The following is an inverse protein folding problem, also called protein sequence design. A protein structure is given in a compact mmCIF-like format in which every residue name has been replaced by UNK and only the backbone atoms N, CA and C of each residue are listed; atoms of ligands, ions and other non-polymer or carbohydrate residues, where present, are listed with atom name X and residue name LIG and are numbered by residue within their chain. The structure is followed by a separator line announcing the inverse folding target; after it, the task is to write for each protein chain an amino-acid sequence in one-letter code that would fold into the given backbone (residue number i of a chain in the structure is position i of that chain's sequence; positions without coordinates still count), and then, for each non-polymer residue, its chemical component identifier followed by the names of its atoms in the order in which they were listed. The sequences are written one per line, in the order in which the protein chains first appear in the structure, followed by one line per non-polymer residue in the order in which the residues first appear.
data_IF_191696430175
#
_entry.id   IF_191696430175
#
_cell.length_a   1.000
_cell.length_b   1.000
_cell.length_c   1.000
_cell.angle_alpha   90.00
_cell.angle_beta   90.00
_cell.angle_gamma   90.00
#
_symmetry.space_group_name_H-M   'P 1'
#
loop_
_entity.id
_entity.type
_entity.pdbx_description
1 polymer ?
#
# COMPACT_ATOMS: atom_id res chain seq x y z
N UNK A 1 27.93 31.16 69.60
CA UNK A 1 26.80 30.70 68.76
C UNK A 1 25.29 30.60 68.68
N UNK A 2 24.90 30.87 68.06
CA UNK A 2 23.74 30.43 67.32
C UNK A 2 23.01 31.07 66.46
N UNK A 3 22.41 30.72 65.47
CA UNK A 3 21.74 31.28 63.89
C UNK A 3 20.64 31.50 64.50
N UNK A 4 20.07 32.69 63.41
CA UNK A 4 18.80 33.19 63.34
C UNK A 4 18.63 33.53 61.83
N UNK A 5 17.39 33.05 61.69
CA UNK A 5 16.99 32.92 60.04
C UNK A 5 16.30 33.94 59.36
N UNK A 6 15.91 34.42 58.44
CA UNK A 6 15.35 35.02 57.43
C UNK A 6 15.07 36.32 57.10
N UNK A 7 14.85 36.57 55.52
CA UNK A 7 14.56 37.86 54.90
C UNK A 7 15.38 38.08 53.97
N UNK A 8 14.80 37.34 52.50
CA UNK A 8 14.81 38.00 51.41
C UNK A 8 14.64 39.33 51.02
N UNK A 9 15.11 39.79 49.69
CA UNK A 9 15.17 40.96 48.67
C UNK A 9 15.92 41.98 48.95
N UNK A 10 17.00 41.99 47.83
CA UNK A 10 17.03 43.31 46.76
C UNK A 10 18.28 43.37 46.35
N UNK A 11 17.87 42.87 44.64
CA UNK A 11 19.49 43.27 44.15
C UNK A 11 18.49 43.51 42.89
N UNK A 12 17.96 44.41 42.44
CA UNK A 12 17.38 44.70 40.73
C UNK A 12 18.54 45.40 39.81
N UNK A 13 18.85 44.94 38.95
CA UNK A 13 19.39 45.44 37.77
C UNK A 13 18.32 45.57 36.74
N UNK A 14 18.61 47.08 35.90
CA UNK A 14 17.61 46.74 34.78
C UNK A 14 17.92 46.18 33.59
N UNK A 15 17.65 45.80 32.85
CA UNK A 15 17.52 46.05 31.39
C UNK A 15 16.35 45.48 31.11
N UNK A 16 15.14 46.45 30.07
CA UNK A 16 14.27 46.30 29.42
C UNK A 16 14.60 46.82 28.04
N UNK A 17 15.13 45.84 27.12
CA UNK A 17 14.48 46.70 25.58
C UNK A 17 13.10 45.32 25.06
N UNK A 18 12.07 46.00 24.46
CA UNK A 18 11.05 45.31 23.97
C UNK A 18 11.64 44.30 22.67
N UNK A 19 11.58 43.20 22.66
CA UNK A 19 11.42 42.24 21.45
C UNK A 19 9.56 42.61 21.02
N UNK A 20 9.82 43.32 20.09
CA UNK A 20 8.81 43.08 19.05
C UNK A 20 8.62 41.44 18.63
N UNK A 21 7.85 40.90 18.98
CA UNK A 21 7.78 39.35 18.00
C UNK A 21 7.02 39.51 16.65
N UNK A 22 7.45 39.98 15.69
CA UNK A 22 7.08 39.31 14.84
C UNK A 22 7.02 37.96 14.75
N UNK A 23 5.94 37.46 14.56
CA UNK A 23 5.18 36.21 13.96
C UNK A 23 5.43 36.15 12.87
N UNK A 24 6.44 35.17 12.38
CA UNK A 24 6.79 35.07 11.16
C UNK A 24 5.87 33.85 11.39
N UNK A 25 4.85 34.13 11.06
CA UNK A 25 4.23 33.10 10.15
C UNK A 25 4.68 32.54 8.61
N UNK A 26 6.04 31.15 9.28
CA UNK A 26 6.56 31.12 8.30
C UNK A 26 5.00 30.03 7.54
N UNK A 27 4.48 30.40 6.51
CA UNK A 27 3.60 29.69 5.78
C UNK A 27 4.60 28.39 5.48
N UNK A 28 4.35 27.46 6.22
CA UNK A 28 5.33 26.13 6.01
C UNK A 28 4.14 25.67 4.36
N UNK A 29 4.22 26.18 3.21
CA UNK A 29 4.50 25.82 1.71
C UNK A 29 3.93 24.23 2.23
N UNK A 30 2.92 23.73 2.26
CA UNK A 30 2.42 22.56 2.06
C UNK A 30 2.78 22.10 0.70
N UNK A 31 4.10 21.99 0.38
CA UNK A 31 4.59 21.16 -0.76
C UNK A 31 3.46 20.17 -1.69
N UNK A 32 2.17 20.45 -2.49
CA UNK A 32 1.62 19.85 -3.01
C UNK A 32 2.31 18.99 -3.79
N UNK A 33 2.48 17.51 -3.64
CA UNK A 33 3.60 16.92 -4.08
C UNK A 33 2.64 16.99 -5.93
N UNK A 34 3.27 17.22 -6.84
CA UNK A 34 2.96 17.03 -8.37
C UNK A 34 2.49 15.55 -8.60
N UNK A 35 1.05 16.23 -8.75
CA UNK A 35 -0.29 15.47 -8.65
C UNK A 35 -0.11 15.48 -10.38
N UNK A 36 0.37 13.61 -10.38
CA UNK A 36 0.32 13.63 -11.86
C UNK A 36 -0.89 13.12 -12.36
N UNK A 37 -1.56 14.10 -13.52
CA UNK A 37 -2.97 13.91 -13.81
C UNK A 37 -4.02 12.89 -13.82
N UNK A 38 -4.80 12.43 -13.30
CA UNK A 38 -5.94 11.45 -12.95
C UNK A 38 -6.56 11.52 -14.29
N UNK A 39 -6.31 12.57 -15.26
CA UNK A 39 -6.48 12.37 -16.88
C UNK A 39 -6.21 11.32 -17.74
N UNK A 40 -4.86 10.77 -17.02
CA UNK A 40 -3.99 9.58 -17.54
C UNK A 40 -4.54 8.74 -17.18
N UNK A 41 -5.75 8.19 -16.31
CA UNK A 41 -6.56 6.99 -16.05
C UNK A 41 -7.58 7.20 -16.51
N UNK A 42 -8.19 7.94 -17.34
CA UNK A 42 -9.36 8.29 -17.93
C UNK A 42 -9.45 7.22 -19.49
N UNK A 43 -8.33 6.85 -19.80
CA UNK A 43 -7.93 6.16 -20.92
C UNK A 43 -7.93 4.73 -20.28
N UNK A 44 -7.11 4.18 -19.08
CA UNK A 44 -7.07 3.07 -18.55
C UNK A 44 -7.97 2.00 -18.67
N UNK A 45 -8.00 0.85 -18.86
CA UNK A 45 -8.67 -0.30 -18.45
C UNK A 45 -8.10 -1.06 -17.17
N UNK A 46 -7.93 -1.16 -16.12
CA UNK A 46 -7.18 -1.68 -14.88
C UNK A 46 -7.59 -2.62 -14.65
N UNK A 47 -7.07 -4.02 -13.84
CA UNK A 47 -7.69 -5.32 -13.06
C UNK A 47 -6.72 -5.21 -12.07
N UNK A 48 -7.64 -5.17 -10.71
CA UNK A 48 -7.11 -5.43 -9.24
C UNK A 48 -7.16 -6.83 -8.92
N UNK A 49 -6.81 -7.45 -8.71
CA UNK A 49 -7.51 -8.93 -7.86
C UNK A 49 -7.18 -8.98 -6.16
N UNK A 50 -8.24 -9.21 -5.85
CA UNK A 50 -7.55 -8.97 -4.11
C UNK A 50 -8.24 -9.85 -3.26
N UNK A 51 -8.30 -9.37 -1.61
CA UNK A 51 -9.41 -9.74 -0.69
C UNK A 51 -8.80 -8.78 0.09
N UNK A 52 -9.90 -8.87 1.19
CA UNK A 52 -9.71 -7.95 2.43
C UNK A 52 -9.18 -6.50 2.18
N UNK A 53 -7.91 -6.16 2.84
CA UNK A 53 -7.36 -4.88 2.78
C UNK A 53 -7.23 -3.96 1.15
N UNK A 54 -7.66 -4.82 0.28
CA UNK A 54 -7.36 -4.37 -1.06
C UNK A 54 -8.88 -3.86 -1.43
N UNK A 55 -10.07 -3.90 -0.67
CA UNK A 55 -11.30 -3.87 -0.87
C UNK A 55 -10.93 -2.27 0.28
N UNK A 56 -10.26 -2.29 1.38
CA UNK A 56 -10.09 -0.81 1.88
C UNK A 56 -9.44 0.41 1.04
N UNK A 57 -8.22 -0.46 0.08
CA UNK A 57 -7.93 0.60 -0.57
C UNK A 57 -8.67 1.02 -1.99
N UNK A 58 -9.62 -0.06 -2.40
CA UNK A 58 -10.67 0.90 -3.50
C UNK A 58 -11.77 1.45 -2.32
N UNK A 59 -12.15 1.39 -1.80
CA UNK A 59 -13.02 2.36 -0.57
C UNK A 59 -12.22 3.39 -0.60
N UNK A 60 -11.24 3.64 0.05
CA UNK A 60 -10.11 4.47 -0.15
C UNK A 60 -10.44 5.35 -1.53
N UNK A 61 -10.43 4.81 -2.90
CA UNK A 61 -10.70 5.09 -3.95
C UNK A 61 -12.20 5.84 -4.53
N UNK A 62 -12.80 5.08 -4.18
CA UNK A 62 -14.37 5.37 -4.18
C UNK A 62 -14.44 6.95 -3.78
N UNK A 63 -13.63 7.07 -1.86
CA UNK A 63 -14.04 8.33 -1.30
C UNK A 63 -13.79 9.65 -1.71
N UNK A 64 -12.35 9.17 -2.84
CA UNK A 64 -11.92 10.54 -3.36
C UNK A 64 -12.57 11.16 -4.35
N UNK A 65 -12.54 12.80 -3.93
CA UNK A 65 -13.28 13.28 -4.40
C UNK A 65 -12.90 13.74 -6.28
N UNK A 66 -13.75 13.87 -6.75
CA UNK A 66 -13.59 14.26 -8.19
C UNK A 66 -12.74 15.73 -7.90
N UNK A 67 -11.79 15.37 -8.89
CA UNK A 67 -10.50 17.36 -8.55
C UNK A 67 -10.40 17.30 -10.18
N UNK A 68 -10.10 19.09 -9.97
CA UNK A 68 -9.73 19.84 -10.93
C UNK A 68 -8.47 18.87 -11.89
N UNK A 69 -7.87 18.10 -11.59
CA UNK A 69 -6.64 17.49 -11.86
C UNK A 69 -7.26 16.27 -12.39
N UNK A 70 -8.14 15.97 -12.76
CA UNK A 70 -9.16 14.20 -13.69
C UNK A 70 -9.91 14.02 -12.97
N UNK A 71 -10.49 13.05 -13.32
CA UNK A 71 -11.22 12.08 -12.58
C UNK A 71 -10.87 10.85 -12.10
N UNK A 72 -11.66 10.40 -10.91
CA UNK A 72 -11.28 9.24 -10.36
C UNK A 72 -11.84 7.75 -11.27
N UNK A 73 -10.99 7.01 -11.33
CA UNK A 73 -11.56 5.48 -12.32
C UNK A 73 -12.33 5.26 -11.47
N UNK A 74 -13.82 4.44 -12.25
CA UNK A 74 -14.92 3.92 -11.90
C UNK A 74 -14.33 2.69 -11.43
N UNK A 75 -14.55 2.47 -10.54
CA UNK A 75 -14.78 0.97 -9.58
C UNK A 75 -15.85 0.34 -9.86
N UNK A 76 -15.44 -0.94 -10.65
CA UNK A 76 -16.23 -1.99 -10.98
C UNK A 76 -16.21 -3.63 -10.88
N UNK A 77 -16.71 -4.31 -9.99
CA UNK A 77 -16.31 -5.54 -9.59
C UNK A 77 -16.67 -6.54 -10.94
N UNK A 78 -15.80 -7.54 -11.45
CA UNK A 78 -15.88 -8.15 -12.79
C UNK A 78 -16.69 -9.28 -12.23
N UNK A 79 -17.77 -10.09 -12.84
CA UNK A 79 -18.67 -10.89 -12.52
C UNK A 79 -18.25 -11.89 -13.46
N UNK A 80 -17.39 -11.66 -14.92
CA UNK A 80 -16.88 -12.92 -15.73
C UNK A 80 -15.50 -12.45 -16.03
N UNK A 81 -14.19 -13.37 -16.68
CA UNK A 81 -13.15 -12.84 -17.02
C UNK A 81 -13.11 -12.76 -18.52
N UNK A 82 -14.51 -12.75 -19.11
CA UNK A 82 -15.02 -12.41 -20.86
C UNK A 82 -15.42 -10.88 -20.79
N UNK A 83 -15.60 -10.44 -19.46
CA UNK A 83 -16.55 -9.24 -19.57
C UNK A 83 -15.46 -8.07 -20.16
N UNK A 84 -16.31 -6.83 -21.17
CA UNK A 84 -15.44 -5.78 -21.88
C UNK A 84 -15.54 -5.01 -20.58
N UNK A 85 -14.17 -4.21 -20.53
CA UNK A 85 -14.21 -3.33 -19.47
C UNK A 85 -14.00 -2.02 -20.72
N UNK A 86 -14.90 -0.99 -19.66
CA UNK A 86 -14.65 0.42 -20.74
C UNK A 86 -13.48 1.20 -20.18
N UNK A 87 -12.82 1.83 -20.78
CA UNK A 87 -11.65 2.99 -20.50
C UNK A 87 -12.45 3.75 -19.01
N UNK A 88 -11.53 3.79 -18.36
CA UNK A 88 -11.56 4.68 -17.16
C UNK A 88 -11.83 3.85 -16.09
N UNK A 89 -11.95 2.33 -15.88
CA UNK A 89 -11.95 1.94 -15.30
C UNK A 89 -11.11 0.83 -14.68
N UNK A 90 -11.44 1.07 -13.08
CA UNK A 90 -10.53 0.25 -12.18
C UNK A 90 -11.26 -1.35 -11.41
N UNK A 91 -11.42 -2.26 -12.59
CA UNK A 91 -12.17 -3.12 -12.26
C UNK A 91 -11.57 -4.07 -11.19
N UNK A 92 -12.43 -4.64 -10.06
CA UNK A 92 -11.71 -5.64 -9.64
C UNK A 92 -12.32 -7.20 -9.65
N UNK A 93 -11.79 -7.89 -8.82
CA UNK A 93 -12.61 -9.28 -8.19
C UNK A 93 -11.75 -10.04 -6.94
N UNK A 94 -12.52 -10.36 -5.98
CA UNK A 94 -11.93 -11.54 -5.26
C UNK A 94 -10.99 -12.52 -6.06
N UNK A 95 -9.65 -12.39 -5.85
CA UNK A 95 -8.85 -13.91 -5.84
C UNK A 95 -8.70 -14.70 -5.02
N UNK A 96 -8.68 -15.92 -5.10
CA UNK A 96 -8.02 -16.84 -4.01
C UNK A 96 -9.15 -17.19 -2.89
N UNK A 97 -8.19 -17.74 -1.99
CA UNK A 97 -8.89 -17.67 -0.83
C UNK A 97 -7.60 -17.37 0.15
N UNK A 98 -7.92 -16.26 1.59
CA UNK A 98 -7.30 -15.98 2.39
C UNK A 98 -6.39 -17.67 3.35
N UNK A 99 -4.88 -17.57 3.58
CA UNK A 99 -4.29 -17.62 4.28
C UNK A 99 -4.14 -19.21 3.42
N UNK A 100 -3.74 -19.02 1.95
CA UNK A 100 -4.02 -19.99 0.95
C UNK A 100 -3.12 -19.09 -0.26
N UNK A 101 -2.22 -18.82 0.00
CA UNK A 101 -1.53 -18.04 -0.79
C UNK A 101 -1.41 -18.39 -2.30
N UNK A 102 -0.94 -19.38 -2.63
CA UNK A 102 -1.23 -20.13 -3.72
C UNK A 102 -2.16 -20.54 -4.50
N UNK A 103 -3.54 -20.30 -4.02
CA UNK A 103 -4.76 -20.21 -4.17
C UNK A 103 -4.87 -18.86 -5.15
N UNK A 104 -4.57 -17.61 -4.27
CA UNK A 104 -4.28 -16.30 -5.49
C UNK A 104 -3.66 -16.79 -6.44
N UNK A 105 -2.72 -17.04 -6.60
CA UNK A 105 -1.69 -16.90 -7.96
C UNK A 105 -2.49 -17.75 -9.08
N UNK A 106 -3.04 -18.67 -8.16
CA UNK A 106 -3.64 -19.91 -9.47
C UNK A 106 -5.20 -19.09 -10.05
N UNK A 107 -5.86 -18.80 -8.92
CA UNK A 107 -6.62 -17.88 -9.36
C UNK A 107 -6.63 -16.39 -10.43
N UNK A 108 -5.86 -15.84 -10.03
CA UNK A 108 -5.62 -14.79 -10.69
C UNK A 108 -4.87 -15.23 -12.04
N UNK A 109 -4.02 -16.59 -12.24
CA UNK A 109 -3.53 -16.30 -13.78
C UNK A 109 -4.89 -16.97 -14.50
N UNK A 110 -5.80 -17.78 -14.11
CA UNK A 110 -6.81 -18.21 -13.90
C UNK A 110 -7.47 -17.49 -15.15
N UNK A 111 -7.87 -16.24 -14.31
CA UNK A 111 -8.79 -14.85 -14.90
C UNK A 111 -8.32 -14.50 -16.15
N UNK A 112 -6.74 -14.12 -15.74
CA UNK A 112 -5.62 -13.25 -17.02
C UNK A 112 -6.13 -14.26 -18.24
N UNK A 113 -6.09 -15.63 -18.07
CA UNK A 113 -5.77 -16.70 -19.13
C UNK A 113 -7.20 -16.86 -19.95
N UNK A 114 -8.08 -16.90 -19.12
CA UNK A 114 -10.01 -16.75 -19.48
C UNK A 114 -10.70 -15.72 -20.37
N UNK A 115 -9.99 -14.88 -20.22
CA UNK A 115 -9.85 -13.80 -21.39
C UNK A 115 -9.76 -12.08 -21.08
N UNK A 116 -9.49 -12.14 -19.70
CA UNK A 116 -9.79 -10.89 -18.86
C UNK A 116 -8.35 -9.93 -19.14
N UNK A 117 -6.92 -10.61 -19.65
CA UNK A 117 -5.88 -9.92 -19.91
C UNK A 117 -6.13 -9.26 -21.48
N UNK A 118 -6.88 -9.57 -22.19
CA UNK A 118 -7.30 -8.76 -23.39
C UNK A 118 -8.37 -7.83 -23.37
N UNK A 119 -8.88 -7.45 -22.08
CA UNK A 119 -9.85 -6.47 -22.09
C UNK A 119 -9.07 -5.60 -20.78
N UNK A 120 -8.19 -5.86 -20.34
CA UNK A 120 -6.80 -4.92 -18.98
C UNK A 120 -5.60 -4.74 -20.06
N UNK A 121 -5.60 -3.17 -19.44
CA UNK A 121 -4.19 -2.39 -19.93
C UNK A 121 -3.13 -2.93 -19.03
N UNK A 122 -3.57 -3.09 -17.94
CA UNK A 122 -2.66 -2.62 -16.44
C UNK A 122 -3.09 -4.06 -15.73
N UNK A 123 -2.47 -5.02 -15.25
CA UNK A 123 -3.38 -5.92 -14.28
C UNK A 123 -2.33 -6.38 -13.12
N UNK A 124 -2.81 -6.41 -11.71
CA UNK A 124 -2.29 -6.64 -10.65
C UNK A 124 -3.20 -7.07 -10.06
N UNK A 125 -2.02 -8.17 -8.42
CA UNK A 125 -3.52 -9.10 -7.42
C UNK A 125 -2.17 -8.54 -6.37
N UNK A 126 -2.46 -8.81 -5.13
CA UNK A 126 -2.08 -8.69 -3.80
C UNK A 126 -2.13 -10.02 -3.32
N UNK A 127 -1.44 -10.17 -2.07
CA UNK A 127 -1.63 -11.18 -1.28
C UNK A 127 -1.87 -9.96 0.00
N UNK A 128 -2.63 -10.65 1.08
CA UNK A 128 -3.29 -10.81 2.28
C UNK A 128 -2.10 -10.58 3.44
N UNK A 129 -2.25 -10.00 4.35
CA UNK A 129 -0.98 -9.98 5.53
C UNK A 129 -1.53 -10.94 6.21
N UNK A 130 -2.48 -11.92 6.45
CA UNK A 130 -2.94 -13.33 6.70
C UNK A 130 -2.54 -14.31 5.68
N UNK A 131 -1.94 -14.16 4.72
CA UNK A 131 -1.29 -15.28 3.57
C UNK A 131 0.20 -15.51 3.98
N UNK A 132 0.76 -14.69 4.58
CA UNK A 132 2.13 -15.14 5.09
C UNK A 132 2.53 -14.97 6.43
N UNK A 133 2.48 -15.96 6.87
CA UNK A 133 3.13 -15.71 8.93
C UNK A 133 4.22 -16.77 8.99
N UNK A 134 4.66 -16.82 10.05
CA UNK A 134 5.87 -17.47 10.87
C UNK A 134 5.90 -18.46 10.49
N UNK A 135 5.10 -19.52 9.66
CA UNK A 135 5.43 -20.63 9.37
C UNK A 135 5.99 -20.84 7.62
N UNK A 136 5.53 -19.69 7.18
CA UNK A 136 5.35 -19.72 5.67
C UNK A 136 6.63 -19.78 5.02
N UNK A 137 6.95 -20.62 4.15
CA UNK A 137 8.05 -20.85 3.33
C UNK A 137 7.98 -19.52 2.55
N UNK A 138 8.99 -18.50 2.74
CA UNK A 138 8.65 -17.41 1.98
C UNK A 138 9.67 -17.03 0.68
N UNK A 139 10.09 -18.20 0.30
CA UNK A 139 11.49 -18.30 -0.58
C UNK A 139 10.85 -19.10 -1.87
N UNK A 140 9.78 -20.45 -1.02
CA UNK A 140 9.28 -21.11 -2.24
C UNK A 140 8.01 -20.72 -2.98
N UNK A 141 7.22 -19.23 -1.72
CA UNK A 141 6.08 -18.74 -2.19
C UNK A 141 6.61 -17.42 -3.26
N UNK A 142 7.59 -17.31 -2.78
CA UNK A 142 8.38 -16.42 -4.19
C UNK A 142 8.54 -16.42 -5.62
N UNK A 143 8.99 -17.85 -5.23
CA UNK A 143 9.48 -18.22 -6.79
C UNK A 143 8.06 -18.92 -7.45
N UNK A 144 7.15 -19.31 -6.67
CA UNK A 144 5.65 -19.83 -7.18
C UNK A 144 5.24 -18.24 -7.68
N UNK A 145 5.10 -17.31 -7.25
CA UNK A 145 4.66 -15.94 -7.38
C UNK A 145 5.84 -15.42 -8.85
N UNK A 146 7.05 -15.75 -9.12
CA UNK A 146 7.89 -15.17 -10.07
C UNK A 146 7.22 -16.05 -10.82
N UNK A 147 7.11 -17.40 -11.31
CA UNK A 147 6.89 -18.22 -12.49
C UNK A 147 6.06 -17.62 -13.02
N UNK A 148 4.62 -17.72 -12.17
CA UNK A 148 3.29 -17.18 -12.74
C UNK A 148 3.31 -15.86 -13.27
N UNK A 149 3.82 -14.77 -13.18
CA UNK A 149 4.04 -13.96 -13.39
C UNK A 149 4.77 -14.30 -14.47
N UNK A 150 6.04 -14.47 -14.70
CA UNK A 150 6.63 -14.26 -16.03
C UNK A 150 6.21 -15.25 -16.97
N UNK A 151 5.12 -16.19 -16.56
CA UNK A 151 4.08 -17.18 -17.72
C UNK A 151 3.03 -16.03 -17.92
N UNK A 152 2.42 -15.13 -17.26
CA UNK A 152 1.49 -14.29 -17.57
C UNK A 152 1.91 -13.24 -18.68
N UNK A 153 3.41 -12.68 -18.27
CA UNK A 153 3.66 -11.51 -19.12
C UNK A 153 4.04 -12.35 -20.20
N UNK A 154 5.03 -13.77 -20.36
CA UNK A 154 5.11 -14.36 -22.30
C UNK A 154 3.45 -14.83 -22.24
N UNK A 155 2.40 -14.93 -22.03
CA UNK A 155 1.13 -15.23 -22.55
C UNK A 155 0.30 -14.22 -23.17
N UNK A 156 0.32 -13.09 -22.18
CA UNK A 156 -0.15 -11.27 -22.62
C UNK A 156 0.57 -10.56 -22.64
N UNK A 157 1.53 -10.25 -23.53
CA UNK A 157 2.12 -9.37 -23.89
C UNK A 157 1.51 -7.56 -23.82
N UNK A 158 0.75 -7.63 -24.13
CA UNK A 158 -0.42 -6.34 -24.41
C UNK A 158 -0.44 -5.68 -22.92
N UNK A 159 -0.33 -6.65 -21.78
CA UNK A 159 -1.37 -6.42 -20.21
C UNK A 159 0.58 -6.04 -19.89
N UNK A 160 0.36 -4.88 -18.89
CA UNK A 160 1.40 -4.96 -17.67
C UNK A 160 0.56 -5.26 -16.73
N UNK A 161 1.49 -5.92 -16.46
CA UNK A 161 2.03 -6.73 -15.16
C UNK A 161 2.23 -5.92 -13.81
N UNK A 162 1.72 -5.50 -12.60
CA UNK A 162 2.13 -4.92 -12.00
C UNK A 162 2.48 -5.84 -10.44
N UNK A 163 3.35 -5.66 -9.81
CA UNK A 163 4.03 -6.51 -8.89
C UNK A 163 3.56 -5.45 -7.40
N UNK A 164 3.26 -6.49 -6.73
CA UNK A 164 2.41 -5.68 -4.81
C UNK A 164 3.24 -6.45 -3.58
N UNK A 165 3.86 -5.45 -3.43
CA UNK A 165 4.34 -6.38 -1.83
C UNK A 165 3.02 -6.81 -0.83
N UNK A 166 3.51 -7.52 -0.09
CA UNK A 166 2.22 -8.34 0.82
C UNK A 166 2.30 -6.88 1.97
N UNK A 167 0.99 -6.73 2.32
CA UNK A 167 0.89 -5.53 3.20
C UNK A 167 1.66 -5.83 4.51
N UNK A 168 1.69 -5.11 5.23
CA UNK A 168 2.28 -4.90 7.02
C UNK A 168 1.30 -5.27 8.07
N UNK A 169 1.22 -5.50 9.08
CA UNK A 169 0.48 -5.24 9.98
C UNK A 169 1.13 -4.13 11.08
N UNK A 170 0.08 -3.63 11.93
CA UNK A 170 1.02 -2.50 12.99
C UNK A 170 1.66 -4.00 14.35
N UNK A 171 2.40 -3.56 14.88
CA UNK A 171 3.16 -4.32 16.29
C UNK A 171 2.51 -4.22 17.27
N UNK A 172 1.81 -5.22 18.27
CA UNK A 172 1.84 -4.39 19.86
C UNK A 172 2.68 -3.62 20.43
N UNK A 173 2.64 -2.99 21.17
CA UNK A 173 3.76 -2.27 21.85
C UNK A 173 3.58 -1.85 23.49
N UNK A 174 4.31 -1.78 23.66
CA UNK A 174 4.26 -1.40 25.42
C UNK A 174 4.69 -2.18 26.65
N UNK A 175 4.81 -2.17 27.66
CA UNK A 175 4.79 -2.88 29.02
C UNK A 175 3.93 -4.76 28.86
N UNK A 176 2.93 -4.31 28.20
CA UNK A 176 2.25 -5.78 28.01
C UNK A 176 2.92 -7.15 26.97
N UNK A 177 3.72 -5.99 25.91
CA UNK A 177 4.22 -6.46 24.71
C UNK A 177 5.64 -7.08 25.40
N UNK A 178 6.53 -6.24 26.15
CA UNK A 178 7.62 -6.60 26.72
C UNK A 178 7.09 -7.89 27.22
N UNK A 179 6.37 -7.72 28.99
CA UNK A 179 5.92 -8.99 29.42
C UNK A 179 5.88 -10.54 28.62
N UNK A 180 5.17 -10.27 27.34
CA UNK A 180 5.10 -11.32 26.35
C UNK A 180 6.42 -11.99 25.93
N UNK A 181 7.24 -11.30 25.72
CA UNK A 181 8.69 -11.03 24.89
C UNK A 181 9.43 -11.63 25.86
N UNK A 182 9.88 -11.11 27.46
CA UNK A 182 10.45 -12.06 28.47
C UNK A 182 9.74 -13.18 29.31
N UNK A 183 9.23 -13.48 28.83
CA UNK A 183 8.46 -14.85 28.87
C UNK A 183 8.19 -15.81 27.54
N UNK A 184 8.88 -15.33 26.60
CA UNK A 184 9.26 -15.86 25.10
C UNK A 184 7.84 -15.78 24.79
N UNK A 185 6.82 -15.45 24.65
CA UNK A 185 5.38 -15.75 24.33
C UNK A 185 5.34 -15.03 23.15
N UNK A 186 4.83 -15.33 21.97
CA UNK A 186 4.64 -14.87 20.93
C UNK A 186 3.26 -13.33 20.90
N UNK A 187 4.26 -12.16 20.25
CA UNK A 187 3.98 -11.01 20.28
C UNK A 187 2.83 -10.94 18.75
N UNK A 188 2.18 -10.68 18.65
CA UNK A 188 1.11 -10.25 17.56
C UNK A 188 1.37 -9.41 16.37
N UNK A 189 2.41 -10.08 15.39
CA UNK A 189 2.80 -9.21 14.57
C UNK A 189 4.12 -8.65 13.81
N UNK A 190 4.89 -9.19 15.28
CA UNK A 190 6.44 -9.67 15.02
C UNK A 190 6.52 -10.48 13.97
N UNK A 191 6.52 -11.90 14.30
CA UNK A 191 7.16 -12.81 13.51
C UNK A 191 6.19 -13.03 11.99
N UNK A 192 5.45 -12.23 12.30
CA UNK A 192 4.56 -12.68 11.00
C UNK A 192 5.12 -11.18 10.25
N UNK A 193 5.38 -10.04 9.67
CA UNK A 193 6.14 -9.09 9.67
C UNK A 193 7.50 -9.10 9.00
N UNK A 194 8.20 -10.09 10.05
CA UNK A 194 9.57 -10.48 9.48
C UNK A 194 9.30 -11.39 8.42
N UNK A 195 7.92 -12.33 7.96
CA UNK A 195 8.52 -13.16 7.16
C UNK A 195 7.59 -11.93 5.88
N UNK A 196 6.49 -11.42 6.57
CA UNK A 196 6.13 -10.49 5.02
C UNK A 196 6.94 -9.48 4.92
N UNK A 197 8.44 -9.31 5.20
CA UNK A 197 9.28 -8.16 5.12
C UNK A 197 10.08 -9.41 4.14
N UNK A 198 10.46 -10.33 5.12
CA UNK A 198 11.37 -11.07 3.71
C UNK A 198 10.96 -11.43 2.28
N UNK A 199 9.24 -11.39 2.17
CA UNK A 199 8.90 -11.85 0.82
C UNK A 199 9.04 -10.74 -0.27
N UNK A 200 8.83 -9.58 0.73
CA UNK A 200 9.07 -8.18 -0.22
C UNK A 200 9.82 -7.45 -0.63
N UNK A 201 11.34 -7.61 0.79
CA UNK A 201 12.61 -8.03 -0.09
C UNK A 201 13.15 -8.58 -1.06
N UNK A 202 12.82 -9.94 -1.33
CA UNK A 202 12.65 -10.36 -2.52
C UNK A 202 11.91 -9.50 -3.76
N UNK A 203 10.94 -9.43 -3.73
CA UNK A 203 10.55 -8.88 -4.75
C UNK A 203 10.85 -7.60 -4.72
N UNK A 204 11.52 -6.60 -3.59
CA UNK A 204 11.85 -5.86 -4.65
C UNK A 204 13.86 -5.42 -4.98
N UNK A 205 14.06 -6.66 -4.37
CA UNK A 205 15.82 -6.85 -5.45
C UNK A 205 15.41 -7.74 -6.54
N UNK A 206 14.19 -7.99 -6.89
CA UNK A 206 13.73 -8.50 -8.40
C UNK A 206 13.85 -7.52 -9.27
N UNK A 207 12.13 -7.21 -8.62
CA UNK A 207 11.47 -6.35 -9.38
C UNK A 207 11.64 -4.56 -9.41
N UNK A 208 12.16 -3.98 -8.17
CA UNK A 208 12.23 -2.28 -8.26
C UNK A 208 13.64 -1.98 -9.85
N UNK A 209 12.99 -1.08 -10.15
CA UNK A 209 13.88 -0.18 -11.00
C UNK A 209 13.58 -1.01 -12.48
N UNK A 210 13.63 -2.23 -12.49
CA UNK A 210 13.10 -3.41 -13.70
C UNK A 210 11.63 -3.46 -13.80
N UNK A 211 11.07 -3.38 -13.25
CA UNK A 211 9.00 -3.98 -13.58
C UNK A 211 8.75 -3.19 -12.65
N UNK A 212 7.46 -2.35 -12.92
CA UNK A 212 6.43 -2.02 -12.16
C UNK A 212 6.15 -2.67 -10.54
N UNK A 213 6.20 -1.74 -9.46
CA UNK A 213 6.47 -2.31 -8.29
C UNK A 213 5.89 -1.39 -7.56
N UNK A 214 4.65 -1.47 -6.75
CA UNK A 214 3.85 -0.96 -6.01
C UNK A 214 3.54 -1.42 -4.33
N UNK A 215 5.04 -0.63 -4.21
CA UNK A 215 5.50 -0.98 -2.34
C UNK A 215 4.92 -0.34 -1.63
N UNK A 216 3.59 -1.43 -1.62
CA UNK A 216 2.33 -1.25 -0.45
C UNK A 216 2.96 -1.53 0.85
N UNK A 217 3.80 -2.11 1.37
CA UNK A 217 4.56 -2.31 2.49
C UNK A 217 5.76 -1.64 3.28
N UNK A 218 6.44 -0.74 2.02
CA UNK A 218 6.48 0.80 2.63
C UNK A 218 5.73 1.72 2.61
N UNK A 219 4.47 1.65 1.65
CA UNK A 219 3.68 3.26 1.79
C UNK A 219 2.93 2.80 3.48
N UNK A 220 2.50 1.74 3.67
CA UNK A 220 2.16 1.17 5.16
C UNK A 220 3.22 1.52 6.20
N UNK A 221 4.22 1.87 6.45
CA UNK A 221 5.72 1.99 7.15
C UNK A 221 6.19 2.87 6.57
N UNK A 222 5.54 3.71 6.01
CA UNK A 222 6.07 5.41 6.10
C UNK A 222 4.95 6.24 6.80
N UNK A 223 5.36 7.05 7.82
CA UNK A 223 4.47 8.22 7.92
C UNK A 223 3.89 8.93 6.87
N UNK A 224 3.25 10.39 7.24
CA UNK A 224 2.81 11.34 6.61
C UNK A 224 3.98 12.35 6.35
N UNK A 225 5.15 12.40 7.57
CA UNK A 225 6.11 13.06 7.95
C UNK A 225 7.65 12.30 7.03
N UNK A 226 7.34 11.11 6.48
CA UNK A 226 8.26 10.47 5.60
C UNK A 226 9.52 9.35 6.90
N UNK A 227 8.83 9.48 8.27
CA UNK A 227 9.37 8.43 8.89
C UNK A 227 9.42 7.34 8.64
N UNK A 228 9.71 6.26 9.02
CA UNK A 228 9.81 4.36 8.92
C UNK A 228 9.25 4.21 10.17
N UNK A 229 7.87 3.75 10.31
CA UNK A 229 7.44 2.69 11.68
C UNK A 229 8.12 1.30 11.39
N UNK A 230 9.05 1.36 12.48
CA UNK A 230 9.73 0.46 12.60
C UNK A 230 10.16 -0.86 14.09
N UNK A 231 9.97 -1.81 14.21
CA UNK A 231 10.34 -2.21 15.67
C UNK A 231 12.15 -3.08 16.00
N UNK A 232 12.28 -2.82 16.74
CA UNK A 232 13.33 -4.50 17.29
C UNK A 232 13.47 -5.56 17.43
N UNK A 233 13.84 -6.29 16.74
CA UNK A 233 14.26 -8.10 17.32
C UNK A 233 15.40 -8.67 16.60
N UNK A 234 15.91 -9.38 17.77
CA UNK A 234 17.00 -9.97 17.93
C UNK A 234 18.28 -9.36 17.45
N UNK A 235 18.51 -7.20 17.21
CA UNK A 235 19.05 -6.77 17.67
C UNK A 235 19.14 -6.06 15.71
N UNK A 236 17.91 -6.68 14.89
CA UNK A 236 17.62 -6.01 13.58
C UNK A 236 16.09 -5.33 13.79
N UNK A 237 16.05 -3.72 12.95
CA UNK A 237 15.18 -3.62 12.72
C UNK A 237 14.53 -4.13 11.73
N UNK A 238 12.91 -3.84 11.70
CA UNK A 238 11.52 -4.40 10.93
C UNK A 238 10.76 -3.58 10.58
N UNK A 239 10.13 -3.38 9.51
CA UNK A 239 9.12 -2.42 9.50
C UNK A 239 8.06 -2.73 10.10
N UNK A 240 6.97 -2.16 10.20
CA UNK A 240 5.68 -2.28 10.76
C UNK A 240 4.28 -1.02 10.58
N UNK A 241 3.31 -1.52 10.34
CA UNK A 241 2.66 -0.63 9.56
C UNK A 241 2.62 0.93 10.65
N UNK A 242 2.02 1.66 10.12
CA UNK A 242 2.28 2.73 10.79
C UNK A 242 1.06 2.73 11.62
N UNK A 243 0.65 2.66 13.17
CA UNK A 243 -0.55 2.22 14.01
C UNK A 243 -1.99 3.45 13.25
N UNK A 244 -1.43 4.67 13.35
CA UNK A 244 -2.64 5.51 12.58
C UNK A 244 -3.35 4.95 11.34
N UNK A 245 -3.11 3.87 10.89
CA UNK A 245 -3.42 3.42 9.62
C UNK A 245 -4.63 2.21 9.85
N UNK A 246 -4.90 1.80 10.65
CA UNK A 246 -5.54 0.78 11.29
C UNK A 246 -5.98 1.11 12.61
N UNK A 247 -7.44 0.01 12.76
CA UNK A 247 -7.91 0.56 14.11
C UNK A 247 -7.84 -0.95 14.99
N UNK A 248 -7.42 -1.99 13.53
CA UNK A 248 -7.55 -3.64 14.73
C UNK A 248 -5.97 -3.97 14.70
N UNK A 249 -5.21 -3.32 14.25
CA UNK A 249 -4.00 -3.40 13.55
C UNK A 249 -3.53 -4.46 11.97
N UNK A 250 -4.30 -4.65 11.39
CA UNK A 250 -4.63 -5.04 10.08
C UNK A 250 -5.25 -4.45 9.19
N UNK A 251 -6.55 -4.18 9.25
CA UNK A 251 -7.03 -3.79 8.18
C UNK A 251 -7.39 -1.89 8.25
N UNK A 252 -7.27 -1.53 7.14
CA UNK A 252 -6.60 0.25 6.53
C UNK A 252 -8.30 0.93 7.42
N UNK A 253 -8.09 1.73 8.19
CA UNK A 253 -9.24 2.77 8.81
C UNK A 253 -8.80 3.55 7.51
N UNK A 254 -10.06 4.87 8.28
CA UNK A 254 -9.87 5.84 6.73
C UNK A 254 -8.58 6.83 6.22
N UNK A 255 -8.23 6.84 7.40
CA UNK A 255 -6.95 7.76 7.30
C UNK A 255 -5.92 6.79 6.06
N UNK A 256 -5.72 5.66 6.13
CA UNK A 256 -4.95 4.73 5.48
C UNK A 256 -5.62 4.19 4.43
N UNK A 257 -6.83 4.07 4.03
CA UNK A 257 -7.18 4.28 2.76
C UNK A 257 -7.40 5.16 2.21
N UNK A 258 -7.25 6.67 2.52
CA UNK A 258 -7.31 7.55 1.68
C UNK A 258 -5.85 7.63 1.39
N UNK A 259 -4.80 7.43 1.94
CA UNK A 259 -3.06 7.34 1.87
C UNK A 259 -3.26 6.38 0.63
N UNK A 260 -3.17 5.49 1.02
CA UNK A 260 -3.07 4.44 0.23
C UNK A 260 -3.87 4.53 -1.56
N UNK A 261 -5.11 4.91 -1.55
CA UNK A 261 -5.81 4.60 -2.45
C UNK A 261 -5.19 5.98 -3.93
N UNK A 262 -4.98 7.28 -2.59
CA UNK A 262 -3.94 8.42 -3.54
C UNK A 262 -2.68 7.97 -4.09
N UNK A 263 -1.92 7.09 -3.20
CA UNK A 263 -0.82 6.67 -3.69
C UNK A 263 -1.20 5.44 -5.18
N UNK A 264 -2.06 4.79 -4.84
CA UNK A 264 -2.22 3.65 -5.91
C UNK A 264 -2.35 4.38 -7.14
N UNK A 265 -3.66 5.19 -6.67
CA UNK A 265 -3.42 6.11 -8.48
C UNK A 265 -2.46 6.99 -9.30
N UNK A 266 -1.77 7.69 -8.29
CA UNK A 266 -0.46 8.62 -8.25
C UNK A 266 0.28 7.33 -9.36
N UNK A 267 0.42 6.29 -8.58
CA UNK A 267 1.43 4.97 -9.18
C UNK A 267 1.00 4.53 -10.49
N UNK A 268 -0.50 4.27 -10.29
CA UNK A 268 -0.84 3.53 -11.75
C UNK A 268 -1.20 4.69 -13.22
N UNK A 269 -1.36 6.12 -12.60
CA UNK A 269 -1.31 6.97 -13.41
C UNK A 269 0.49 7.37 -14.08
N UNK A 270 1.61 7.23 -13.30
CA UNK A 270 2.83 7.32 -13.75
C UNK A 270 3.06 6.16 -14.47
N UNK A 271 2.92 4.82 -14.71
CA UNK A 271 2.99 3.79 -15.47
C UNK A 271 2.90 4.57 -17.05
N UNK A 272 3.69 3.51 -17.80
CA UNK A 272 3.94 4.20 -19.12
C UNK A 272 2.39 3.46 -20.30
N UNK A 273 2.20 4.39 -20.99
CA UNK A 273 1.08 4.33 -21.33
C UNK A 273 0.48 3.27 -22.55
N UNK A 274 -0.52 2.73 -21.99
CA UNK A 274 -0.68 1.20 -23.11
C UNK A 274 -0.38 0.98 -24.29
N UNK A 275 0.14 -0.10 -24.66
CA UNK A 275 0.29 -0.85 -25.53
C UNK A 275 -0.94 -1.03 -26.44
N UNK A 276 -1.49 -0.14 -27.15
CA UNK A 276 -3.07 -0.15 -27.92
C UNK A 276 -3.49 -1.39 -28.69
N UNK A 277 -4.14 -1.78 -27.89
CA UNK A 277 -5.03 -2.94 -27.92
C UNK A 277 -5.88 -2.97 -29.48
N UNK A 278 -5.57 -3.59 -30.27
CA UNK A 278 -7.00 -3.02 -31.38
C UNK A 278 -7.93 -3.38 -30.61
N UNK A 279 -9.26 -2.54 -30.61
CA UNK A 279 -10.85 -2.33 -30.14
C UNK A 279 -11.25 -4.28 -30.49
N UNK A 280 -11.93 -4.39 -29.52
CA UNK A 280 -12.66 -6.38 -29.56
C UNK A 280 -13.59 -5.98 -30.09
N UNK A 281 -13.98 -6.42 -31.36
CA UNK A 281 -15.00 -6.35 -32.27
C UNK A 281 -15.92 -6.42 -31.34
N UNK A 282 -17.06 -5.71 -31.68
CA UNK A 282 -18.97 -5.73 -30.97
C UNK A 282 -18.86 -7.10 -31.35
N UNK A 283 -19.26 -7.96 -30.69
CA UNK A 283 -20.52 -8.99 -30.61
C UNK A 283 -21.82 -8.96 -31.92
N UNK A 284 -21.16 -8.91 -32.85
CA UNK A 284 -22.91 -8.42 -33.76
C UNK A 284 -23.66 -9.79 -33.08
N UNK A 285 -24.49 -9.00 -33.41
CA UNK A 285 -25.70 -9.91 -32.66
C UNK A 285 -26.42 -11.07 -33.82
N UNK A 286 -26.42 -11.99 -34.19
CA UNK A 286 -26.54 -12.90 -34.91
C UNK A 286 -27.83 -12.48 -35.32
N UNK A 287 -28.67 -12.53 -36.10
CA UNK A 287 -29.99 -12.24 -36.68
C UNK A 287 -30.90 -13.53 -36.71
#
# INVERSE_FOLDING_TARGET
MHFDWTFLVRVSVLALPAMLLMALHGTVAQASAPSAPLEKLSGRRIFFGHQSVGGNILDGVKALPNSAQGVVPRVVEVQSPTESLAPGTLAHAMVGQNEKPESKIADFERLMDAGLAKSTDVAFFKFCYIDINGATDTRALFEKYRVALEGLKARHPNTTFVHVTAPLTTVQRGAKAWLKELLGRPVWGVAENVQRETFNELMRKTYAGKEPLFDLARLESTAPDGSRETYELNGQTWPAMVPGYSDDGGHLNPAGQTRLATELLNFLASLPAPVVQPPIPAVQATP
#
